data_IF_026530634854
#
_entry.id   IF_026530634854
#
_cell.length_a   1.000
_cell.length_b   1.000
_cell.length_c   1.000
_cell.angle_alpha   90.00
_cell.angle_beta   90.00
_cell.angle_gamma   90.00
#
_symmetry.space_group_name_H-M   'P 1'
#
loop_
_entity.id
_entity.type
_entity.pdbx_description
1 polymer ?
#
# COMPACT_ATOMS: atom_id res chain seq x y z
N UNK A 1 -25.47 16.75 -34.89
CA UNK A 1 -25.03 15.48 -33.84
C UNK A 1 -26.76 14.65 -32.84
N UNK A 2 -27.44 13.62 -33.11
CA UNK A 2 -28.46 13.45 -32.85
C UNK A 2 -28.20 13.09 -31.25
N UNK A 3 -29.65 12.86 -30.45
CA UNK A 3 -29.48 12.51 -28.70
C UNK A 3 -29.12 11.38 -28.72
N UNK A 4 -29.34 10.41 -29.37
CA UNK A 4 -29.15 8.85 -29.61
C UNK A 4 -27.10 8.93 -29.70
N UNK A 5 -26.66 9.36 -29.86
CA UNK A 5 -25.23 9.97 -29.93
C UNK A 5 -24.91 10.26 -28.61
N UNK A 6 -25.91 11.36 -28.02
CA UNK A 6 -25.10 12.44 -26.99
C UNK A 6 -24.89 11.85 -25.87
N UNK A 7 -26.43 10.99 -25.66
CA UNK A 7 -26.92 9.32 -24.60
C UNK A 7 -25.75 8.61 -24.52
N UNK A 8 -24.99 8.05 -25.71
CA UNK A 8 -23.98 6.74 -25.66
C UNK A 8 -22.89 7.39 -25.05
N UNK A 9 -22.33 8.67 -26.12
CA UNK A 9 -20.93 9.73 -25.28
C UNK A 9 -21.13 9.72 -23.82
N UNK A 10 -22.43 9.94 -23.30
CA UNK A 10 -22.06 10.07 -21.64
C UNK A 10 -22.30 9.16 -21.22
N UNK A 11 -23.14 7.84 -21.82
CA UNK A 11 -23.11 7.12 -20.57
C UNK A 11 -21.77 6.34 -21.05
N UNK A 12 -20.61 6.24 -22.34
CA UNK A 12 -19.33 5.63 -22.09
C UNK A 12 -18.30 6.34 -21.10
N UNK A 13 -18.69 7.87 -21.18
CA UNK A 13 -17.76 8.67 -20.03
C UNK A 13 -17.73 8.37 -18.60
N UNK A 14 -19.42 7.92 -18.49
CA UNK A 14 -19.38 7.91 -16.85
C UNK A 14 -19.56 6.11 -16.62
N UNK A 15 -19.33 5.47 -17.16
CA UNK A 15 -19.21 3.75 -17.71
C UNK A 15 -17.85 3.98 -17.47
N UNK A 16 -16.97 4.57 -18.00
CA UNK A 16 -15.33 4.44 -17.45
C UNK A 16 -15.34 5.19 -15.87
N UNK A 17 -16.17 6.02 -15.87
CA UNK A 17 -15.86 6.82 -14.29
C UNK A 17 -16.17 6.21 -12.69
N UNK A 18 -17.27 5.16 -13.35
CA UNK A 18 -17.78 4.45 -12.42
C UNK A 18 -17.88 3.24 -12.08
N UNK A 19 -17.04 2.30 -13.23
CA UNK A 19 -16.22 1.41 -13.48
C UNK A 19 -14.99 0.56 -14.12
N UNK A 20 -14.62 1.96 -13.84
CA UNK A 20 -12.76 1.89 -13.29
C UNK A 20 -12.40 1.69 -12.12
N UNK A 21 -11.71 0.99 -11.64
CA UNK A 21 -11.30 0.52 -10.29
C UNK A 21 -11.51 1.75 -9.51
N UNK A 22 -12.54 2.51 -9.37
CA UNK A 22 -12.99 3.03 -8.14
C UNK A 22 -13.09 2.21 -6.88
N UNK A 23 -12.20 2.30 -5.96
CA UNK A 23 -12.40 1.95 -4.79
C UNK A 23 -12.86 3.13 -3.76
N UNK A 24 -14.57 2.76 -3.60
CA UNK A 24 -15.21 3.64 -3.25
C UNK A 24 -14.73 3.29 -1.50
N UNK A 25 -13.98 4.30 -0.76
CA UNK A 25 -13.49 4.01 -0.17
C UNK A 25 -14.65 5.13 0.89
N UNK A 26 -15.24 4.78 2.01
CA UNK A 26 -15.97 5.52 3.14
C UNK A 26 -14.88 6.70 3.32
N UNK A 27 -15.24 8.18 3.35
CA UNK A 27 -14.20 8.74 4.33
C UNK A 27 -13.70 8.23 5.59
N UNK A 28 -14.42 7.38 6.58
CA UNK A 28 -13.70 6.78 7.59
C UNK A 28 -12.71 5.95 7.21
N UNK A 29 -12.81 4.93 5.88
CA UNK A 29 -12.23 4.21 5.72
C UNK A 29 -10.78 4.51 5.01
N UNK A 30 -10.89 6.27 4.15
CA UNK A 30 -10.00 6.93 4.14
C UNK A 30 -8.89 7.58 5.25
N UNK A 31 -9.70 7.98 6.29
CA UNK A 31 -9.14 8.36 7.99
C UNK A 31 -8.51 7.01 8.53
N UNK A 32 -8.81 5.53 8.55
CA UNK A 32 -7.90 5.07 9.18
C UNK A 32 -6.73 4.34 8.00
N UNK A 33 -6.32 4.60 6.63
CA UNK A 33 -5.30 4.89 5.77
C UNK A 33 -4.05 6.21 5.97
N UNK A 34 -4.91 7.58 6.59
CA UNK A 34 -4.68 9.01 7.06
C UNK A 34 -3.73 8.73 8.80
N UNK A 35 -4.16 7.98 9.22
CA UNK A 35 -3.61 7.68 10.88
C UNK A 35 -2.16 7.45 10.58
N UNK A 36 -1.70 8.68 11.50
CA UNK A 36 -0.14 8.61 11.40
C UNK A 36 0.12 6.99 12.41
N UNK A 37 0.95 6.56 11.28
CA UNK A 37 1.86 5.34 12.59
C UNK A 37 2.34 5.22 13.73
N UNK A 38 1.60 4.74 14.75
CA UNK A 38 1.67 5.00 15.97
C UNK A 38 3.46 4.27 16.00
N UNK A 39 4.22 4.98 16.45
CA UNK A 39 6.00 4.82 16.55
C UNK A 39 6.66 5.57 16.37
N UNK A 40 6.42 6.52 15.40
CA UNK A 40 7.40 7.39 14.91
C UNK A 40 7.46 8.87 16.02
N UNK A 41 6.54 8.79 16.85
CA UNK A 41 6.03 10.27 17.77
C UNK A 41 6.57 9.36 19.37
N UNK A 42 6.86 8.19 19.45
CA UNK A 42 6.81 7.33 21.16
C UNK A 42 8.58 7.24 20.40
N UNK A 43 9.56 7.80 19.82
CA UNK A 43 10.86 7.82 19.29
C UNK A 43 11.24 6.38 19.46
N UNK A 44 10.55 4.94 19.15
CA UNK A 44 11.18 4.14 18.83
C UNK A 44 12.43 3.61 17.85
N UNK A 45 13.69 3.26 18.45
CA UNK A 45 14.46 2.94 17.55
C UNK A 45 14.13 2.19 15.95
N UNK A 46 13.40 1.28 16.42
CA UNK A 46 12.90 0.00 15.19
C UNK A 46 12.06 1.02 14.74
N UNK A 47 11.72 2.10 15.01
CA UNK A 47 10.25 2.04 13.81
C UNK A 47 10.80 2.37 11.90
N UNK A 48 11.50 2.79 12.02
CA UNK A 48 11.91 2.97 10.40
C UNK A 48 12.25 1.49 9.61
N UNK A 49 12.45 0.41 10.33
CA UNK A 49 12.96 -1.08 10.54
C UNK A 49 11.91 -1.70 10.26
N UNK A 50 10.86 -1.35 11.17
CA UNK A 50 9.48 -1.75 10.78
C UNK A 50 8.65 -1.66 9.65
N UNK A 51 8.74 -0.23 9.81
CA UNK A 51 8.28 0.21 8.68
C UNK A 51 8.54 0.03 7.21
N UNK A 52 9.78 -0.56 6.89
CA UNK A 52 9.95 -1.01 5.66
C UNK A 52 10.02 -2.76 5.33
N UNK A 53 9.56 -3.04 6.53
CA UNK A 53 9.57 -4.66 6.86
C UNK A 53 7.69 -4.43 6.66
N UNK A 54 7.27 -4.30 7.12
CA UNK A 54 5.31 -3.68 7.06
C UNK A 54 5.24 -3.58 5.17
N UNK A 55 5.27 -2.57 4.48
CA UNK A 55 5.69 -2.13 3.19
C UNK A 55 6.36 -3.40 2.54
N UNK A 56 7.10 -4.01 2.66
CA UNK A 56 7.61 -5.08 2.11
C UNK A 56 6.59 -6.66 2.45
N UNK A 57 5.94 -6.96 3.34
CA UNK A 57 5.09 -7.58 3.84
C UNK A 57 3.96 -7.06 2.71
N UNK A 58 3.46 -6.26 3.01
CA UNK A 58 2.82 -5.70 1.74
C UNK A 58 2.10 -5.98 0.24
N UNK A 59 3.67 -6.66 0.29
CA UNK A 59 4.24 -6.61 -1.23
C UNK A 59 4.16 -5.25 -2.32
N UNK A 60 4.21 -4.25 -1.69
CA UNK A 60 4.80 -2.84 -1.93
C UNK A 60 6.15 -2.56 -2.22
N UNK A 61 7.01 -3.59 -1.86
CA UNK A 61 8.50 -3.20 -1.97
C UNK A 61 9.19 -4.02 -2.70
N UNK A 62 10.48 -4.20 -3.78
CA UNK A 62 10.72 -5.77 -3.38
C UNK A 62 12.13 -6.04 -2.36
N UNK A 63 11.93 -7.33 -2.71
CA UNK A 63 13.36 -8.30 -1.81
C UNK A 63 14.92 -7.21 -1.79
N UNK A 64 15.33 -7.10 -2.81
CA UNK A 64 16.10 -6.25 -3.05
C UNK A 64 15.81 -4.53 -2.70
N UNK A 65 15.44 -4.36 -2.71
CA UNK A 65 14.42 -2.50 -1.96
C UNK A 65 14.78 -2.63 -0.56
N UNK A 66 14.20 -3.72 0.00
CA UNK A 66 13.72 -3.72 1.39
C UNK A 66 15.53 -3.70 2.16
N UNK A 67 16.08 -4.95 1.36
CA UNK A 67 17.40 -5.26 1.75
C UNK A 67 18.20 -4.06 1.74
N UNK A 68 18.67 -3.23 0.40
CA UNK A 68 18.68 -2.36 0.63
C UNK A 68 18.89 -1.23 1.64
N UNK A 69 17.62 -0.77 1.52
CA UNK A 69 17.04 -0.11 2.80
C UNK A 69 17.26 -0.42 4.25
N UNK A 70 17.01 -1.31 4.44
CA UNK A 70 17.50 -2.26 6.00
C UNK A 70 19.23 -2.51 6.04
N UNK A 71 19.73 -2.65 5.18
CA UNK A 71 21.21 -2.61 5.23
C UNK A 71 21.66 -4.22 5.67
N UNK A 72 20.88 -5.10 4.90
CA UNK A 72 21.02 -6.72 4.97
C UNK A 72 21.50 -7.23 3.74
N UNK A 73 22.32 -7.83 3.72
CA UNK A 73 22.96 -8.84 2.37
C UNK A 73 22.56 -9.52 1.84
N UNK A 74 21.63 -10.31 2.90
CA UNK A 74 21.42 -11.87 2.82
C UNK A 74 19.40 -11.70 2.69
N UNK A 75 19.14 -12.82 1.72
CA UNK A 75 17.74 -13.04 2.12
C UNK A 75 17.36 -13.33 3.01
N UNK A 76 18.22 -14.45 3.48
CA UNK A 76 17.69 -15.02 4.81
C UNK A 76 17.35 -14.15 6.02
N UNK A 77 18.63 -13.55 6.09
CA UNK A 77 18.59 -12.35 6.91
C UNK A 77 17.31 -11.29 7.50
N UNK A 78 17.04 -11.23 5.93
CA UNK A 78 15.55 -10.40 5.65
C UNK A 78 14.10 -11.19 6.07
N UNK A 79 13.96 -12.77 5.82
CA UNK A 79 13.30 -13.68 6.31
C UNK A 79 12.98 -14.14 7.61
N UNK A 80 14.85 -13.67 8.38
CA UNK A 80 14.76 -13.73 9.91
C UNK A 80 13.98 -13.01 10.33
N UNK A 81 14.35 -11.29 10.03
CA UNK A 81 13.62 -10.26 10.84
C UNK A 81 11.93 -10.40 10.38
N UNK A 82 11.70 -10.51 9.11
CA UNK A 82 9.99 -10.96 9.35
C UNK A 82 9.71 -11.59 10.03
N UNK A 83 10.08 -13.23 10.60
CA UNK A 83 9.73 -13.93 11.22
C UNK A 83 9.86 -13.46 12.78
N UNK A 84 10.87 -12.57 13.11
CA UNK A 84 10.72 -11.95 14.64
C UNK A 84 9.76 -10.86 14.80
N UNK A 85 9.49 -10.37 13.27
CA UNK A 85 8.01 -9.58 13.68
C UNK A 85 6.93 -10.37 13.79
N UNK A 86 6.62 -11.21 13.71
CA UNK A 86 5.37 -11.91 14.00
C UNK A 86 4.49 -12.08 12.38
N UNK A 87 5.08 -11.26 11.23
CA UNK A 87 4.72 -10.69 10.38
C UNK A 87 5.03 -12.16 8.93
N UNK A 88 3.84 -12.61 8.77
CA UNK A 88 3.54 -13.24 7.18
C UNK A 88 3.71 -13.33 5.72
N UNK A 89 5.46 -13.90 5.55
CA UNK A 89 5.31 -13.40 4.14
C UNK A 89 4.32 -13.56 3.20
N UNK A 90 4.29 -13.41 2.30
CA UNK A 90 2.78 -13.70 1.12
C UNK A 90 3.06 -14.57 0.67
#
# INVERSE_FOLDING_TARGET
MSARTNKRRIYHLLYSRFHGKFLWRSAEEQAWLDVIPVGREFGSPDYERLQILDVYACGQMTSDDAMQKLGIDSLEDLHQQMLATGLKIP
#
